data_IF_030710141440
#
_entry.id   IF_030710141440
#
_cell.length_a   1.000
_cell.length_b   1.000
_cell.length_c   1.000
_cell.angle_alpha   90.00
_cell.angle_beta   90.00
_cell.angle_gamma   90.00
#
_symmetry.space_group_name_H-M   'P 1'
#
loop_
_entity.id
_entity.type
_entity.pdbx_description
1 polymer ?
#
# COMPACT_ATOMS: atom_id res chain seq x y z
N UNK A 1 17.88 11.92 -3.63
CA UNK A 1 17.90 10.66 -3.39
C UNK A 1 16.30 10.13 -3.65
N UNK A 2 16.38 8.80 -4.41
CA UNK A 2 15.05 8.33 -4.93
C UNK A 2 14.45 7.47 -3.48
N UNK A 3 13.40 7.57 -3.33
CA UNK A 3 12.63 6.73 -2.11
C UNK A 3 13.22 5.27 -2.47
N UNK A 4 13.00 4.51 -1.27
CA UNK A 4 13.75 3.44 -1.08
C UNK A 4 12.74 2.37 -1.63
N UNK A 5 11.80 2.62 -2.24
CA UNK A 5 10.58 1.93 -3.06
C UNK A 5 11.17 1.34 -4.38
N UNK A 6 11.88 2.71 -4.80
CA UNK A 6 12.66 2.29 -5.92
C UNK A 6 13.66 1.53 -6.27
N UNK A 7 14.46 1.23 -5.25
CA UNK A 7 15.95 0.50 -4.85
C UNK A 7 15.49 -0.77 -5.10
N UNK A 8 16.50 -1.24 -6.16
CA UNK A 8 16.03 -2.90 -6.64
C UNK A 8 14.99 -3.27 -7.39
N UNK A 9 14.26 -1.86 -7.57
CA UNK A 9 13.14 -2.67 -8.50
C UNK A 9 13.83 -2.36 -9.94
N UNK A 10 14.08 -3.64 -10.65
CA UNK A 10 14.57 -3.92 -12.60
C UNK A 10 13.08 -3.36 -12.42
N UNK A 11 13.08 -2.26 -13.18
CA UNK A 11 12.02 -1.25 -13.98
C UNK A 11 11.33 -2.82 -15.15
N UNK A 12 9.74 -3.06 -14.16
CA UNK A 12 8.50 -3.78 -13.82
C UNK A 12 8.56 -3.81 -15.15
N UNK A 13 7.93 -5.63 -15.90
CA UNK A 13 8.13 -5.79 -17.72
C UNK A 13 6.58 -4.62 -17.73
N UNK A 14 6.69 -3.93 -18.85
CA UNK A 14 6.07 -3.83 -19.32
C UNK A 14 4.70 -4.47 -19.12
N UNK A 15 3.61 -4.11 -18.34
CA UNK A 15 2.11 -4.38 -18.32
C UNK A 15 1.74 -4.10 -19.85
N UNK A 16 0.83 -4.95 -20.38
CA UNK A 16 0.21 -4.58 -21.04
C UNK A 16 -0.87 -3.79 -20.77
N UNK A 17 -1.28 -2.22 -22.25
CA UNK A 17 -1.95 -1.30 -22.01
C UNK A 17 -3.54 -1.46 -22.52
N UNK A 18 -4.13 -0.99 -21.70
CA UNK A 18 -5.41 -1.77 -21.48
C UNK A 18 -6.11 -0.82 -23.38
N UNK A 19 -6.04 -1.73 -24.27
CA UNK A 19 -6.72 -0.97 -25.48
C UNK A 19 -7.93 -1.84 -26.05
N UNK A 20 -8.80 -2.70 -25.25
CA UNK A 20 -9.75 -3.18 -25.67
C UNK A 20 -10.72 -3.62 -24.18
N UNK A 21 -11.78 -3.45 -24.20
CA UNK A 21 -13.12 -3.82 -22.94
C UNK A 21 -12.50 -5.03 -22.75
N UNK A 22 -12.13 -5.08 -21.10
CA UNK A 22 -11.99 -6.50 -20.33
C UNK A 22 -13.49 -6.87 -19.25
N UNK A 23 -13.19 -7.61 -18.83
CA UNK A 23 -14.76 -8.30 -18.33
C UNK A 23 -13.98 -8.57 -16.70
N UNK A 24 -14.41 -8.21 -15.46
CA UNK A 24 -14.07 -8.21 -14.43
C UNK A 24 -15.36 -8.47 -13.09
N UNK A 25 -15.05 -9.14 -11.81
CA UNK A 25 -15.78 -8.95 -10.96
C UNK A 25 -15.36 -7.67 -10.15
N UNK A 26 -14.07 -6.88 -10.07
CA UNK A 26 -13.65 -5.79 -9.57
C UNK A 26 -12.52 -4.97 -10.15
N UNK A 27 -12.52 -3.65 -10.70
CA UNK A 27 -11.46 -3.06 -10.90
C UNK A 27 -11.42 -2.20 -10.03
N UNK A 28 -9.91 -2.12 -9.82
CA UNK A 28 -9.22 -1.08 -9.34
C UNK A 28 -8.49 -0.07 -9.67
N UNK A 29 -8.77 1.42 -9.67
CA UNK A 29 -7.84 2.44 -10.08
C UNK A 29 -6.99 2.94 -9.09
N UNK A 30 -5.81 2.71 -9.88
CA UNK A 30 -4.46 3.11 -8.99
C UNK A 30 -3.63 1.80 -8.56
N UNK A 31 -2.17 1.88 -9.31
CA UNK A 31 -1.62 0.66 -8.96
C UNK A 31 -0.35 1.57 -7.88
N UNK A 32 -0.60 1.81 -6.58
CA UNK A 32 -0.33 2.17 -5.54
C UNK A 32 -0.25 1.20 -4.35
N UNK A 33 0.43 1.85 -3.91
CA UNK A 33 -0.09 0.19 -2.36
C UNK A 33 -1.27 -0.14 -1.95
N UNK A 34 -1.87 1.05 -1.78
CA UNK A 34 -3.38 0.74 -1.51
C UNK A 34 -4.16 -0.13 -2.27
N UNK A 35 -4.17 -0.05 -3.63
CA UNK A 35 -4.57 -0.67 -4.86
C UNK A 35 -4.36 -1.98 -4.89
N UNK A 36 -2.96 -2.29 -5.08
CA UNK A 36 -2.23 -3.24 -4.91
C UNK A 36 -2.52 -4.54 -4.14
N UNK A 37 -3.00 -4.10 -2.53
CA UNK A 37 -2.76 -4.73 -1.49
C UNK A 37 -4.47 -4.97 -1.34
N UNK A 38 -4.97 -4.32 -1.68
CA UNK A 38 -6.67 -4.45 -2.33
C UNK A 38 -6.57 -5.46 -3.33
N UNK A 39 -5.73 -5.56 -3.73
CA UNK A 39 -6.16 -6.80 -5.38
C UNK A 39 -5.94 -8.06 -5.34
N UNK A 40 -5.06 -7.75 -4.31
CA UNK A 40 -4.33 -8.95 -3.80
C UNK A 40 -5.22 -9.92 -3.30
N UNK A 41 -5.94 -9.17 -1.80
CA UNK A 41 -6.57 -9.28 -0.87
C UNK A 41 -8.17 -10.06 -1.56
N UNK A 42 -8.66 -9.14 -2.72
CA UNK A 42 -9.68 -9.58 -3.64
C UNK A 42 -9.63 -11.07 -4.49
N UNK A 43 -8.41 -11.28 -4.79
CA UNK A 43 -8.00 -11.95 -5.82
C UNK A 43 -8.10 -13.52 -4.94
N UNK A 44 -7.77 -13.12 -3.71
CA UNK A 44 -7.68 -14.10 -2.81
C UNK A 44 -8.99 -15.16 -2.36
N UNK A 45 -9.96 -13.93 -2.81
CA UNK A 45 -11.48 -14.94 -2.22
C UNK A 45 -11.64 -15.36 -3.48
N UNK A 46 -10.84 -15.38 -4.58
CA UNK A 46 -11.75 -16.12 -6.35
C UNK A 46 -11.58 -15.08 -7.15
N UNK A 47 -11.88 -13.53 -6.94
CA UNK A 47 -12.23 -13.03 -7.58
C UNK A 47 -12.03 -12.21 -8.31
N UNK A 48 -11.85 -12.23 -10.33
CA UNK A 48 -11.40 -11.87 -11.32
C UNK A 48 -11.45 -10.33 -10.72
N UNK A 49 -9.95 -9.85 -10.40
CA UNK A 49 -9.57 -8.18 -10.08
C UNK A 49 -8.58 -7.89 -11.40
N UNK A 50 -8.77 -6.86 -11.25
CA UNK A 50 -8.11 -5.96 -12.58
C UNK A 50 -7.94 -4.19 -12.26
N UNK A 51 -6.15 -4.23 -12.19
CA UNK A 51 -5.95 -3.23 -11.23
C UNK A 51 -5.47 -2.25 -12.75
N UNK A 52 -5.86 -0.87 -12.87
CA UNK A 52 -5.47 -0.05 -14.10
C UNK A 52 -4.84 1.18 -13.10
N UNK A 53 -3.57 1.28 -13.51
CA UNK A 53 -2.80 2.38 -13.75
C UNK A 53 -2.03 3.23 -14.86
N UNK A 54 -2.06 4.67 -14.87
CA UNK A 54 -1.74 5.53 -15.86
C UNK A 54 -0.39 5.69 -16.32
N UNK A 55 0.47 5.20 -15.41
CA UNK A 55 1.89 5.76 -15.08
C UNK A 55 2.93 3.92 -15.21
N UNK A 56 3.39 3.91 -13.75
CA UNK A 56 4.42 2.83 -13.79
C UNK A 56 3.32 2.35 -12.15
N UNK A 57 3.25 0.89 -11.84
CA UNK A 57 2.93 0.89 -10.56
C UNK A 57 3.64 0.98 -9.74
N UNK A 58 3.73 1.71 -8.53
CA UNK A 58 3.93 2.11 -7.84
C UNK A 58 4.32 3.78 -7.70
N UNK A 59 4.42 4.31 -9.27
CA UNK A 59 5.07 5.63 -9.24
C UNK A 59 4.88 6.93 -8.65
N UNK A 60 3.17 6.65 -7.96
CA UNK A 60 2.98 7.92 -7.41
C UNK A 60 2.95 7.82 -5.56
N UNK A 61 2.37 8.80 -5.01
CA UNK A 61 2.14 9.11 -3.78
C UNK A 61 3.49 7.58 -3.00
N UNK A 62 2.91 6.54 -3.85
CA UNK A 62 3.89 5.46 -2.87
C UNK A 62 5.25 5.37 -2.71
N UNK A 63 5.84 5.34 -4.22
CA UNK A 63 7.33 5.43 -4.55
C UNK A 63 7.74 6.82 -4.36
N UNK A 64 6.73 8.07 -4.20
CA UNK A 64 7.40 9.64 -3.49
C UNK A 64 7.35 9.29 -2.15
N UNK A 65 6.86 7.97 -1.30
CA UNK A 65 6.76 8.40 0.20
C UNK A 65 8.35 7.82 0.27
N UNK A 66 9.10 8.13 1.48
CA UNK A 66 10.82 7.62 1.80
C UNK A 66 10.14 5.93 2.74
N UNK A 67 9.17 5.42 2.79
CA UNK A 67 8.99 4.24 3.08
C UNK A 67 9.15 3.90 4.64
N UNK A 68 8.60 4.95 5.55
CA UNK A 68 8.72 5.12 6.76
C UNK A 68 7.27 4.63 7.06
N UNK A 69 6.90 3.34 8.10
CA UNK A 69 6.35 2.83 8.88
C UNK A 69 6.74 3.18 9.97
N UNK A 70 5.64 3.72 11.10
CA UNK A 70 5.96 4.04 12.45
C UNK A 70 4.41 3.90 13.46
N UNK A 71 4.47 3.18 14.14
CA UNK A 71 3.68 3.37 14.95
C UNK A 71 3.50 4.85 16.31
N UNK A 72 2.55 5.82 16.00
CA UNK A 72 2.52 6.91 16.27
C UNK A 72 2.53 6.58 18.27
N UNK A 73 3.13 6.72 18.52
CA UNK A 73 3.21 6.94 20.17
C UNK A 73 1.72 7.42 20.95
N UNK A 74 1.16 8.31 20.01
CA UNK A 74 -0.19 8.58 20.37
C UNK A 74 -1.34 7.44 20.62
N UNK A 75 -1.43 6.31 20.06
CA UNK A 75 -2.04 5.38 20.06
C UNK A 75 -1.39 4.44 20.74
N UNK A 76 0.03 4.66 20.93
CA UNK A 76 0.61 3.39 21.71
C UNK A 76 0.62 3.60 23.38
N UNK A 77 -0.16 4.42 24.09
CA UNK A 77 -0.55 4.53 25.28
C UNK A 77 -1.66 4.61 25.41
N UNK A 78 -2.91 4.72 24.51
CA UNK A 78 -4.35 4.62 24.85
C UNK A 78 -4.75 3.25 25.11
N UNK A 79 -3.99 2.30 24.91
CA UNK A 79 -4.18 0.98 25.59
C UNK A 79 -3.77 0.71 27.27
N UNK A 80 -2.76 0.93 27.48
CA UNK A 80 -2.30 1.27 28.39
C UNK A 80 -3.60 1.86 29.52
N UNK A 81 -3.54 3.38 28.93
CA UNK A 81 -4.85 4.10 29.77
C UNK A 81 -6.27 3.52 30.05
N UNK A 82 -6.30 2.92 29.13
CA UNK A 82 -7.83 1.89 29.17
C UNK A 82 -7.80 0.88 30.17
N UNK A 83 -6.80 0.16 30.24
CA UNK A 83 -6.58 -1.08 31.23
C UNK A 83 -6.17 -0.58 32.58
N UNK A 84 -5.85 0.75 33.13
CA UNK A 84 -5.66 1.12 34.20
C UNK A 84 -4.21 1.23 34.87
N UNK A 85 -3.32 0.69 33.61
CA UNK A 85 -2.14 0.79 33.80
C UNK A 85 -1.28 2.41 34.04
N UNK A 86 -0.49 2.47 34.56
CA UNK A 86 0.06 3.37 35.09
C UNK A 86 1.81 3.49 35.46
N UNK A 87 2.01 4.49 34.32
CA UNK A 87 3.35 5.10 34.13
C UNK A 87 4.20 5.27 34.46
N UNK A 88 5.29 5.66 35.19
CA UNK A 88 6.22 6.17 36.09
C UNK A 88 7.70 6.82 35.32
N UNK A 89 8.14 8.34 35.03
CA UNK A 89 9.01 8.45 34.79
C UNK A 89 10.11 8.56 36.51
N UNK A 90 11.24 8.07 36.19
CA UNK A 90 12.48 8.25 37.07
C UNK A 90 13.61 9.42 36.58
N UNK A 91 13.68 9.92 37.41
CA UNK A 91 14.82 11.15 37.17
C UNK A 91 16.22 10.88 37.24
#
# INVERSE_FOLDING_TARGET
>A
MDAIWKIGCNKADHYPTLNRPIDADVAIIGGGITGLTTAERLADTGLRVVVIEALTVGNGCTGGSTGNLYSIMATGLAPFVRNGATIWFEK
#
